data_IF_518513784228
#
_entry.id   IF_518513784228
#
_cell.length_a   1.000
_cell.length_b   1.000
_cell.length_c   1.000
_cell.angle_alpha   90.00
_cell.angle_beta   90.00
_cell.angle_gamma   90.00
#
_symmetry.space_group_name_H-M   'P 1'
#
loop_
_entity.id
_entity.type
_entity.pdbx_description
1 polymer ?
#
# COMPACT_ATOMS: atom_id res chain seq x y z
N UNK A 1 1.21 1.40 -21.58
CA UNK A 1 0.71 1.37 -20.32
C UNK A 1 0.34 0.13 -19.67
N UNK A 2 1.16 -0.46 -18.73
CA UNK A 2 0.60 -1.95 -17.92
C UNK A 2 -0.63 -1.03 -17.63
N UNK A 3 -2.00 -2.29 -17.78
CA UNK A 3 -3.59 -2.19 -17.37
C UNK A 3 -3.30 -1.64 -15.90
N UNK A 4 -3.95 -1.70 -15.28
CA UNK A 4 -4.40 -1.30 -13.86
C UNK A 4 -4.79 -3.06 -13.24
N UNK A 5 -3.94 -2.93 -12.26
CA UNK A 5 -3.62 -4.33 -11.78
C UNK A 5 -3.95 -4.62 -10.63
N UNK A 6 -5.22 -5.93 -10.60
CA UNK A 6 -5.61 -6.22 -9.96
C UNK A 6 -4.56 -6.96 -8.22
N UNK A 7 -5.09 -7.56 -7.56
CA UNK A 7 -5.09 -8.52 -6.03
C UNK A 7 -4.35 -9.84 -7.12
N UNK A 8 -5.39 -10.58 -8.08
CA UNK A 8 -5.53 -11.97 -8.73
C UNK A 8 -4.52 -11.47 -9.86
N UNK A 9 -3.88 -10.58 -10.55
CA UNK A 9 -3.14 -9.98 -11.51
C UNK A 9 -1.85 -9.87 -11.04
N UNK A 10 -1.39 -9.46 -9.62
CA UNK A 10 -0.46 -8.85 -9.17
C UNK A 10 0.31 -10.71 -8.67
N UNK A 11 -1.24 -11.27 -8.05
CA UNK A 11 -0.59 -12.47 -7.51
C UNK A 11 -0.09 -13.64 -8.33
N UNK A 12 -0.85 -13.60 -9.61
CA UNK A 12 -0.09 -14.60 -11.06
C UNK A 12 1.25 -13.89 -11.49
N UNK A 13 1.35 -12.64 -11.45
CA UNK A 13 2.68 -12.33 -11.77
C UNK A 13 4.10 -12.88 -10.82
N UNK A 14 4.18 -12.83 -9.21
CA UNK A 14 4.62 -13.37 -8.32
C UNK A 14 4.65 -14.67 -8.65
N UNK A 15 3.88 -15.35 -9.28
CA UNK A 15 3.86 -16.80 -9.39
C UNK A 15 4.61 -17.46 -10.10
N UNK A 16 4.39 -16.93 -11.08
CA UNK A 16 5.27 -16.62 -12.71
C UNK A 16 6.63 -16.44 -12.45
N UNK A 17 6.84 -15.61 -11.81
CA UNK A 17 8.40 -15.08 -11.40
C UNK A 17 8.66 -16.09 -10.68
N UNK A 18 7.93 -16.62 -9.99
CA UNK A 18 8.40 -17.82 -8.51
C UNK A 18 9.00 -19.38 -9.27
N UNK A 19 8.18 -19.60 -10.41
CA UNK A 19 8.03 -20.70 -11.79
C UNK A 19 9.65 -20.46 -11.89
N UNK A 20 9.72 -19.02 -12.07
CA UNK A 20 11.10 -18.98 -13.11
C UNK A 20 12.26 -19.27 -12.76
N UNK A 21 12.04 -18.23 -10.72
CA UNK A 21 13.30 -18.76 -10.27
C UNK A 21 13.48 -20.34 -9.54
N UNK A 22 12.45 -20.69 -9.96
CA UNK A 22 12.41 -22.31 -9.54
C UNK A 22 13.07 -22.94 -10.24
N UNK A 23 13.16 -22.64 -11.14
CA UNK A 23 13.75 -23.33 -12.48
C UNK A 23 15.27 -22.92 -12.26
N UNK A 24 15.66 -22.18 -12.43
CA UNK A 24 17.15 -21.50 -11.82
C UNK A 24 17.51 -21.60 -10.60
N UNK A 25 16.64 -22.58 -9.71
CA UNK A 25 17.24 -22.81 -8.12
C UNK A 25 17.60 -21.75 -7.29
N UNK A 26 17.30 -20.76 -7.78
CA UNK A 26 17.26 -19.23 -6.84
C UNK A 26 15.75 -19.27 -5.98
N UNK A 27 16.01 -18.46 -5.11
CA UNK A 27 15.24 -18.03 -3.59
C UNK A 27 15.53 -16.76 -3.69
N UNK A 28 14.46 -15.84 -4.28
CA UNK A 28 14.63 -14.24 -3.85
C UNK A 28 13.65 -13.89 -2.52
N UNK A 29 13.80 -12.56 -1.94
CA UNK A 29 13.43 -12.17 -1.75
C UNK A 29 13.07 -10.26 -1.69
N UNK A 30 11.45 -10.28 -2.23
CA UNK A 30 11.22 -8.92 -2.82
C UNK A 30 10.22 -7.93 -1.39
N UNK A 31 10.59 -7.13 -1.69
CA UNK A 31 9.99 -5.65 -0.32
C UNK A 31 8.79 -5.08 -1.27
N UNK A 32 7.67 -4.88 -1.18
CA UNK A 32 6.45 -4.02 -2.05
C UNK A 32 6.18 -2.95 -1.11
N UNK A 33 6.00 -1.58 -1.47
CA UNK A 33 5.53 -1.10 -1.04
C UNK A 33 4.86 -0.37 -2.14
N UNK A 34 3.87 1.22 -1.51
CA UNK A 34 3.48 1.54 -2.40
C UNK A 34 1.76 0.63 -2.78
N UNK A 35 1.62 1.20 -3.73
CA UNK A 35 -0.12 0.81 -4.09
C UNK A 35 0.41 -0.80 -4.57
N UNK A 36 0.88 -1.50 -4.96
CA UNK A 36 0.76 -2.80 -4.71
C UNK A 36 0.31 -3.52 -3.36
N UNK A 37 1.72 -2.77 -2.31
CA UNK A 37 1.71 -3.52 -0.99
C UNK A 37 -0.14 -2.81 -0.70
N UNK A 38 -0.31 -1.70 -0.60
CA UNK A 38 -1.71 -1.42 -0.38
C UNK A 38 -3.21 -3.00 -1.11
N UNK A 39 -2.91 -3.03 -2.27
CA UNK A 39 -3.85 -3.25 -3.06
C UNK A 39 -4.13 -5.19 -2.26
N UNK A 40 -2.74 -5.32 -2.04
CA UNK A 40 -2.23 -6.88 -1.26
C UNK A 40 -2.79 -7.25 -0.37
N UNK A 41 -2.30 -6.07 1.05
CA UNK A 41 -2.39 -5.93 2.38
C UNK A 41 -2.98 -5.49 3.13
N UNK A 42 -4.00 -3.85 2.74
CA UNK A 42 -4.23 -2.89 2.96
C UNK A 42 -6.01 -3.00 2.38
N UNK A 43 -6.61 -2.98 1.45
CA UNK A 43 -7.62 -2.97 0.69
C UNK A 43 -7.63 -3.72 -0.67
N UNK A 44 -8.76 -4.51 -0.87
CA UNK A 44 -8.87 -5.87 -1.59
C UNK A 44 -9.44 -5.14 -2.61
N UNK A 45 -10.37 -4.04 -3.02
CA UNK A 45 -11.36 -3.78 -3.83
C UNK A 45 -10.81 -3.03 -4.69
N UNK A 46 -9.30 -2.41 -4.44
CA UNK A 46 -8.17 -1.13 -5.39
C UNK A 46 -7.75 -1.97 -6.22
N UNK A 47 -6.85 -1.28 -7.37
CA UNK A 47 -6.07 -1.47 -8.52
C UNK A 47 -5.28 -0.44 -8.51
N UNK A 48 -4.23 -0.87 -8.95
CA UNK A 48 -2.69 -0.15 -9.07
C UNK A 48 -2.10 -0.15 -10.16
N UNK A 49 -1.64 1.24 -10.66
CA UNK A 49 -0.67 0.58 -12.02
C UNK A 49 0.49 -0.10 -12.20
N UNK A 50 1.21 0.88 -11.03
CA UNK A 50 2.61 -0.12 -11.08
C UNK A 50 2.37 -0.99 -9.23
N UNK A 51 3.79 -1.78 -9.42
CA UNK A 51 4.20 -2.37 -8.43
C UNK A 51 5.97 -1.67 -8.03
N UNK A 52 5.62 -1.00 -7.04
CA UNK A 52 6.93 -0.55 -6.09
C UNK A 52 7.51 -1.12 -5.46
N UNK A 53 8.80 -1.71 -5.60
CA UNK A 53 8.98 -3.20 -4.52
C UNK A 53 10.92 -2.39 -4.20
N UNK A 54 11.70 -2.97 -3.45
CA UNK A 54 12.96 -3.18 -3.81
C UNK A 54 13.17 -4.99 -3.73
N UNK A 55 14.19 -4.97 -4.00
CA UNK A 55 14.91 -6.79 -4.21
C UNK A 55 15.48 -6.58 -3.13
N UNK A 56 15.41 -8.16 -2.34
CA UNK A 56 16.28 -8.24 -0.87
C UNK A 56 17.59 -9.04 -1.27
N UNK A 57 17.15 -9.98 -2.12
CA UNK A 57 17.47 -11.17 -2.41
C UNK A 57 17.71 -11.69 -3.93
N UNK A 58 18.73 -12.14 -4.44
CA UNK A 58 18.51 -12.96 -5.81
C UNK A 58 18.08 -11.71 -7.14
N UNK A 59 18.74 -10.54 -7.05
CA UNK A 59 18.47 -9.97 -7.75
C UNK A 59 18.76 -9.82 -9.49
N UNK A 60 19.50 -10.27 -9.78
CA UNK A 60 20.27 -10.75 -10.83
C UNK A 60 19.05 -11.59 -12.02
N UNK A 61 18.79 -12.64 -11.14
CA UNK A 61 17.54 -13.70 -11.62
C UNK A 61 16.18 -13.36 -11.41
N UNK A 62 15.73 -12.42 -10.22
CA UNK A 62 15.07 -11.60 -9.88
C UNK A 62 14.26 -10.95 -11.09
N UNK A 63 15.51 -9.90 -11.91
CA UNK A 63 15.76 -9.27 -13.11
C UNK A 63 15.66 -9.39 -14.50
N UNK A 64 15.95 -10.93 -13.98
CA UNK A 64 15.97 -11.70 -15.47
C UNK A 64 14.14 -12.29 -16.44
N UNK A 65 14.31 -12.71 -14.75
CA UNK A 65 12.83 -13.68 -14.82
C UNK A 65 11.95 -11.94 -15.16
N UNK A 66 11.57 -11.40 -14.54
CA UNK A 66 10.89 -10.31 -14.93
C UNK A 66 10.99 -9.88 -16.44
N UNK A 67 11.44 -9.14 -16.92
CA UNK A 67 12.18 -9.01 -18.27
C UNK A 67 11.74 -10.03 -19.09
N UNK A 68 11.65 -11.41 -18.79
CA UNK A 68 11.12 -12.23 -19.81
C UNK A 68 9.60 -12.18 -19.29
N UNK A 69 8.97 -12.29 -18.31
CA UNK A 69 7.41 -12.29 -18.49
C UNK A 69 7.13 -10.70 -18.63
N UNK A 70 7.58 -9.51 -18.30
CA UNK A 70 7.45 -8.46 -18.63
C UNK A 70 7.13 -8.56 -20.96
N UNK A 71 7.96 -9.20 -21.83
CA UNK A 71 8.24 -9.44 -22.84
C UNK A 71 6.78 -10.20 -23.28
N UNK A 72 5.99 -11.51 -22.60
CA UNK A 72 5.36 -12.37 -22.78
C UNK A 72 3.94 -11.51 -22.38
N UNK A 73 4.13 -10.98 -21.29
CA UNK A 73 2.66 -10.10 -21.14
C UNK A 73 2.52 -8.67 -21.61
N UNK A 74 3.29 -8.41 -22.46
CA UNK A 74 3.67 -7.00 -23.27
C UNK A 74 3.31 -5.94 -21.72
N UNK A 75 4.02 -5.93 -20.64
CA UNK A 75 4.35 -5.15 -19.92
C UNK A 75 5.28 -4.34 -20.17
N UNK A 76 5.90 -3.13 -18.82
CA UNK A 76 7.08 -2.80 -19.13
C UNK A 76 8.09 -3.62 -18.16
N UNK A 77 9.22 -3.40 -19.04
CA UNK A 77 10.66 -4.22 -18.25
C UNK A 77 11.24 -3.69 -17.34
N UNK A 78 10.17 -2.73 -16.89
CA UNK A 78 10.93 -1.88 -15.50
C UNK A 78 9.84 -2.11 -14.44
N UNK A 79 8.97 -3.46 -14.51
CA UNK A 79 8.40 -4.05 -13.27
C UNK A 79 9.10 -4.91 -12.46
N UNK A 80 8.94 -4.83 -11.24
CA UNK A 80 8.81 -3.57 -10.48
C UNK A 80 9.53 -2.39 -10.52
N UNK A 81 9.38 -1.64 -10.12
CA UNK A 81 9.71 -0.38 -10.26
C UNK A 81 10.72 0.17 -9.11
N UNK A 82 12.13 -0.32 -9.02
CA UNK A 82 13.25 -0.30 -7.97
C UNK A 82 13.46 1.02 -7.17
N UNK A 83 13.06 2.03 -8.05
CA UNK A 83 13.46 3.21 -8.05
C UNK A 83 12.95 4.02 -6.52
N UNK A 84 12.10 3.20 -6.11
CA UNK A 84 11.42 3.42 -4.48
C UNK A 84 12.41 3.36 -3.67
N UNK A 85 13.42 2.23 -3.87
CA UNK A 85 13.97 1.94 -3.04
C UNK A 85 14.77 3.00 -2.08
N UNK A 86 14.82 4.34 -2.83
CA UNK A 86 15.62 5.26 -2.21
C UNK A 86 15.00 6.43 -1.36
N UNK A 87 13.45 6.04 -1.06
CA UNK A 87 12.31 6.37 -0.30
C UNK A 87 12.03 5.51 0.83
N UNK A 88 12.48 3.67 0.19
CA UNK A 88 12.05 3.28 1.32
C UNK A 88 12.90 3.94 3.05
N UNK A 89 12.43 3.44 4.28
CA UNK A 89 13.36 3.44 5.32
C UNK A 89 14.44 2.91 5.54
N UNK A 90 15.32 3.20 6.02
CA UNK A 90 16.91 2.14 6.45
C UNK A 90 16.36 1.64 7.39
N UNK A 91 15.37 1.88 8.30
CA UNK A 91 14.77 1.25 9.73
C UNK A 91 14.00 0.10 8.98
N UNK A 92 14.72 -1.90 9.11
CA UNK A 92 13.88 -2.83 8.91
C UNK A 92 12.01 -2.88 9.40
N UNK A 93 11.46 -3.02 8.62
CA UNK A 93 10.29 -2.92 8.73
C UNK A 93 10.07 -4.74 9.55
N UNK A 94 9.87 -4.17 10.72
CA UNK A 94 9.73 -5.75 11.50
C UNK A 94 8.02 -6.53 11.60
N UNK A 95 7.63 -5.46 11.31
CA UNK A 95 5.73 -5.83 11.04
C UNK A 95 5.19 -6.00 9.69
N UNK A 96 6.46 -6.03 8.49
CA UNK A 96 6.21 -6.33 7.23
C UNK A 96 5.24 -7.95 6.89
N UNK A 97 4.58 -8.02 5.67
CA UNK A 97 3.51 -9.20 5.90
C UNK A 97 3.89 -9.73 4.57
N UNK A 98 3.91 -10.79 4.87
CA UNK A 98 4.41 -11.88 3.70
C UNK A 98 2.76 -11.24 2.53
N UNK A 99 2.81 -11.15 1.83
CA UNK A 99 1.64 -10.93 0.49
C UNK A 99 1.60 -11.84 -0.61
N UNK A 100 3.05 -12.68 -0.31
CA UNK A 100 3.17 -14.03 -1.44
C UNK A 100 4.19 -14.87 -1.39
N UNK A 101 3.94 -16.21 -0.93
CA UNK A 101 4.87 -17.41 -0.47
C UNK A 101 4.94 -18.41 -1.14
N UNK A 102 6.57 -18.62 -1.79
CA UNK A 102 6.67 -19.93 -2.50
C UNK A 102 7.85 -20.59 -2.09
N UNK A 103 8.45 -21.48 -1.86
CA UNK A 103 9.88 -22.40 -1.80
C UNK A 103 10.63 -21.61 -2.83
N UNK A 104 10.82 -20.80 -3.75
CA UNK A 104 11.78 -19.92 -4.41
C UNK A 104 11.54 -18.55 -4.45
N UNK A 105 10.27 -18.12 -3.83
CA UNK A 105 9.87 -16.84 -3.57
C UNK A 105 9.24 -15.91 -2.29
N UNK A 106 9.69 -15.12 -1.94
CA UNK A 106 8.86 -14.38 -0.63
C UNK A 106 8.80 -13.24 -0.95
N UNK A 107 7.79 -12.36 -1.17
CA UNK A 107 7.09 -10.96 -1.31
C UNK A 107 6.75 -10.73 0.13
N UNK A 108 6.85 -9.82 0.70
CA UNK A 108 6.60 -9.39 1.82
C UNK A 108 6.51 -8.02 1.46
N UNK A 109 4.94 -7.31 1.97
CA UNK A 109 4.31 -5.97 1.75
C UNK A 109 4.80 -4.86 3.09
N UNK A 110 5.00 -3.85 3.03
CA UNK A 110 4.92 -3.00 4.15
C UNK A 110 3.95 -2.98 4.78
N UNK A 111 4.58 -2.63 6.17
CA UNK A 111 3.28 -2.62 7.15
C UNK A 111 2.68 -1.44 6.93
N UNK A 112 1.19 -1.25 7.58
CA UNK A 112 0.91 -0.24 7.90
C UNK A 112 1.53 1.32 8.80
N UNK A 113 2.59 1.15 9.45
CA UNK A 113 3.07 2.08 9.73
C UNK A 113 4.26 2.57 8.93
N UNK A 114 5.01 1.71 8.06
CA UNK A 114 5.64 1.94 7.33
C UNK A 114 5.12 2.55 6.32
N UNK A 115 3.93 2.13 5.69
CA UNK A 115 3.48 2.65 4.41
C UNK A 115 2.72 3.96 4.99
N UNK A 116 1.85 4.51 5.99
CA UNK A 116 1.49 5.57 6.54
C UNK A 116 2.62 6.84 6.72
N UNK A 117 4.13 6.29 7.10
CA UNK A 117 5.15 7.05 7.46
C UNK A 117 5.50 7.69 5.66
N UNK A 118 5.28 6.34 4.73
CA UNK A 118 5.87 7.11 3.48
C UNK A 118 4.93 8.09 2.82
N UNK A 119 3.91 7.42 3.30
CA UNK A 119 2.93 8.64 2.02
C UNK A 119 2.96 9.85 2.65
N UNK A 120 3.15 10.49 3.80
CA UNK A 120 3.45 11.45 4.68
C UNK A 120 5.02 12.48 4.47
N UNK A 121 5.82 11.22 3.86
CA UNK A 121 6.97 11.40 3.79
C UNK A 121 6.99 12.35 1.86
N UNK A 122 6.11 11.76 1.76
CA UNK A 122 5.47 11.76 0.10
C UNK A 122 4.70 13.14 0.20
N UNK A 123 3.66 13.38 0.80
CA UNK A 123 2.91 14.29 1.36
C UNK A 123 2.37 14.93 -0.10
N UNK A 124 1.84 13.86 -1.07
CA UNK A 124 0.93 13.99 -2.24
C UNK A 124 -0.86 14.05 -1.91
N UNK A 125 -1.29 15.15 -2.51
CA UNK A 125 -2.68 14.79 -2.49
C UNK A 125 -3.44 13.73 -2.32
N UNK A 126 -3.08 12.85 -3.62
CA UNK A 126 -3.40 11.88 -4.22
C UNK A 126 -3.19 10.34 -3.32
N UNK A 127 -2.41 10.90 -2.11
CA UNK A 127 -2.37 9.70 -1.29
C UNK A 127 -2.98 9.45 -0.27
N UNK A 128 -4.18 10.63 0.33
CA UNK A 128 -4.78 10.76 1.14
C UNK A 128 -6.08 10.06 1.35
N UNK A 129 -6.72 9.26 0.53
CA UNK A 129 -7.22 7.87 0.91
C UNK A 129 -6.66 7.15 1.41
N UNK A 130 -5.19 6.59 1.19
CA UNK A 130 -4.53 5.58 1.61
C UNK A 130 -4.37 6.23 2.95
N UNK A 131 -4.05 7.34 3.21
CA UNK A 131 -3.50 7.74 4.59
C UNK A 131 -4.90 7.44 5.83
N UNK A 132 -6.27 7.66 4.70
CA UNK A 132 -7.32 7.25 5.77
C UNK A 132 -7.51 6.28 6.14
N UNK A 133 -7.67 4.94 5.08
CA UNK A 133 -7.22 3.55 5.51
C UNK A 133 -6.20 3.34 6.73
N UNK A 134 -4.97 4.10 6.08
CA UNK A 134 -4.21 3.34 7.24
C UNK A 134 -4.05 3.98 8.52
N UNK A 135 -5.09 4.87 9.17
CA UNK A 135 -5.04 5.56 10.14
C UNK A 135 -6.43 4.62 10.30
N UNK A 136 -7.54 4.30 10.09
CA UNK A 136 -8.31 3.38 10.63
C UNK A 136 -7.88 1.82 11.16
N UNK A 137 -6.81 1.39 9.96
CA UNK A 137 -6.58 0.19 10.37
C UNK A 137 -5.68 0.21 11.59
N UNK A 138 -4.67 1.35 11.75
CA UNK A 138 -3.31 1.41 13.19
C UNK A 138 -4.04 2.39 14.24
N UNK A 139 -5.49 2.58 14.42
CA UNK A 139 -6.38 3.13 15.07
C UNK A 139 -5.75 4.50 15.70
N UNK A 140 -5.51 5.48 14.58
CA UNK A 140 -4.44 6.58 14.70
C UNK A 140 -5.93 8.11 14.94
N UNK A 141 -6.05 8.36 16.03
CA UNK A 141 -6.61 9.22 15.96
C UNK A 141 -6.11 10.79 15.94
N UNK A 142 -5.15 11.18 16.45
CA UNK A 142 -4.75 12.73 16.99
C UNK A 142 -3.30 12.45 16.10
N UNK A 143 -3.34 14.02 16.04
CA UNK A 143 -1.88 14.32 15.41
C UNK A 143 -0.09 14.08 15.75
N UNK A 144 -0.58 13.44 17.09
CA UNK A 144 0.85 13.28 17.73
C UNK A 144 1.23 11.63 17.64
N UNK A 145 -0.08 10.96 18.10
CA UNK A 145 -0.10 9.56 17.50
C UNK A 145 0.81 9.50 16.04
N UNK A 146 0.10 10.04 14.80
CA UNK A 146 0.81 10.03 13.89
C UNK A 146 2.19 10.42 13.59
N UNK A 147 2.65 11.38 14.35
CA UNK A 147 3.92 12.13 14.33
C UNK A 147 4.70 10.92 14.56
N UNK A 148 4.44 10.33 16.06
CA UNK A 148 5.11 9.57 16.70
C UNK A 148 5.32 8.19 15.62
N UNK A 149 4.70 7.83 14.87
CA UNK A 149 4.45 6.52 13.37
C UNK A 149 5.38 7.10 12.51
N UNK A 150 5.44 8.76 12.33
CA UNK A 150 6.60 9.26 11.18
C UNK A 150 8.00 8.70 11.72
N UNK A 151 8.09 9.92 12.95
CA UNK A 151 9.32 9.66 13.06
C UNK A 151 10.37 8.43 13.86
N UNK A 152 9.38 7.57 14.25
CA UNK A 152 10.20 6.52 14.51
C UNK A 152 10.44 5.80 13.48
N UNK A 153 9.97 5.53 11.60
CA UNK A 153 9.99 5.33 10.88
C UNK A 153 11.13 6.04 10.15
N UNK A 154 10.77 7.22 10.36
CA UNK A 154 12.00 8.53 9.55
C UNK A 154 12.82 9.19 10.44
N UNK A 155 13.41 8.81 11.62
CA UNK A 155 13.86 9.52 12.96
C UNK A 155 15.13 10.75 12.34
N UNK A 156 15.26 10.38 11.05
CA UNK A 156 16.12 11.83 10.24
C UNK A 156 15.62 12.75 9.61
N UNK A 157 14.14 12.69 9.31
CA UNK A 157 13.81 13.40 8.35
C UNK A 157 12.22 14.10 8.98
N UNK A 158 11.87 14.50 10.09
CA UNK A 158 10.98 14.60 11.15
C UNK A 158 10.08 15.30 10.34
N UNK A 159 8.24 15.43 10.39
CA UNK A 159 7.54 16.28 9.96
C UNK A 159 7.66 17.65 9.80
N UNK A 160 7.23 18.40 8.87
CA UNK A 160 7.74 19.71 8.77
C UNK A 160 6.48 20.53 7.65
N UNK A 161 6.25 21.42 7.76
CA UNK A 161 5.52 22.39 7.18
C UNK A 161 4.26 22.24 5.99
N UNK A 162 4.55 21.75 4.80
CA UNK A 162 3.36 20.70 4.13
C UNK A 162 2.76 19.86 4.36
N UNK A 163 3.78 19.13 4.83
CA UNK A 163 3.42 17.86 5.30
C UNK A 163 2.74 17.15 6.45
N UNK A 164 2.89 18.12 7.05
CA UNK A 164 2.03 18.15 8.51
C UNK A 164 0.89 18.90 7.94
N UNK A 165 0.21 19.50 7.17
CA UNK A 165 -1.13 20.32 6.68
C UNK A 165 -1.62 19.26 6.07
N UNK A 166 -0.99 18.04 5.81
CA UNK A 166 -1.72 17.09 4.72
C UNK A 166 -2.53 16.54 5.80
N UNK A 167 -1.47 15.91 6.81
CA UNK A 167 -2.27 15.06 8.22
C UNK A 167 -3.15 15.70 9.00
N UNK A 168 -2.99 17.11 8.59
CA UNK A 168 -3.95 17.69 10.02
C UNK A 168 -5.41 17.54 9.15
N UNK A 169 -5.18 17.97 7.25
CA UNK A 169 -6.27 17.74 7.03
C UNK A 169 -7.54 16.49 7.08
N UNK A 170 -6.62 15.31 6.38
CA UNK A 170 -6.97 14.13 6.60
C UNK A 170 -7.51 13.43 7.99
N UNK A 171 -7.18 14.01 8.96
CA UNK A 171 -7.24 13.99 10.62
C UNK A 171 -8.54 14.93 10.66
N UNK A 172 -9.04 15.82 10.37
CA UNK A 172 -10.47 16.77 10.40
C UNK A 172 -11.09 16.08 9.61
N UNK A 173 -10.76 15.58 8.61
CA UNK A 173 -11.96 15.17 7.68
C UNK A 173 -12.17 13.77 8.12
N UNK A 174 -11.34 13.31 8.37
CA UNK A 174 -12.12 11.21 9.38
C UNK A 174 -12.64 11.36 10.43
N UNK A 175 -13.03 12.92 10.79
CA UNK A 175 -13.89 13.46 12.39
C UNK A 175 -15.12 13.89 12.32
N UNK A 176 -15.52 13.91 10.57
CA UNK A 176 -17.19 14.58 10.34
C UNK A 176 -17.51 13.08 9.89
N UNK A 177 -18.93 13.09 11.21
CA UNK A 177 -19.34 11.81 10.54
C UNK A 177 -20.43 12.08 9.24
N UNK A 178 -20.08 11.00 8.63
CA UNK A 178 -21.50 11.23 7.33
C UNK A 178 -22.63 10.95 7.97
N UNK A 179 -23.28 12.60 8.26
CA UNK A 179 -24.96 12.72 8.08
C UNK A 179 -25.32 12.50 7.18
N UNK A 180 -25.66 11.03 6.57
CA UNK A 180 -26.73 11.02 5.85
C UNK A 180 -27.31 9.64 6.18
N UNK A 181 -27.92 9.51 7.45
CA UNK A 181 -29.17 9.16 7.91
C UNK A 181 -30.76 10.10 7.74
N UNK A 182 -30.84 9.84 6.85
CA UNK A 182 -32.10 10.61 7.23
C UNK A 182 -33.46 9.50 6.87
N UNK A 183 -33.86 8.47 7.88
CA UNK A 183 -35.14 8.39 8.13
C UNK A 183 -36.44 9.33 7.87
N UNK A 184 -36.71 9.46 6.47
CA UNK A 184 -38.40 9.49 6.00
C UNK A 184 -39.16 8.64 6.02
N UNK A 185 -39.13 7.94 7.86
CA UNK A 185 -40.47 6.87 7.72
C UNK A 185 -41.52 8.29 8.94
N UNK A 186 -42.15 9.15 8.05
CA UNK A 186 -43.38 9.66 8.79
C UNK A 186 -44.69 8.70 8.41
N UNK A 187 -44.58 7.60 9.41
CA UNK A 187 -45.82 7.16 9.09
C UNK A 187 -46.43 7.78 10.50
N UNK A 188 -47.65 8.26 9.87
CA UNK A 188 -48.20 9.27 10.95
C UNK A 188 -49.37 8.40 11.30
N UNK A 189 -49.58 8.67 12.52
CA UNK A 189 -50.66 7.87 12.97
C UNK A 189 -52.05 8.65 12.98
N UNK A 190 -53.24 7.51 12.81
CA UNK A 190 -54.99 7.84 13.02
C UNK A 190 -54.98 8.15 14.06
N UNK A 191 -56.09 9.30 14.59
CA UNK A 191 -56.78 9.16 15.26
C UNK A 191 -58.07 9.53 14.82
N UNK A 192 -59.53 9.62 15.60
CA UNK A 192 -60.88 8.96 15.09
C UNK A 192 -61.86 9.83 15.18
N UNK A 193 -63.03 9.49 14.30
CA UNK A 193 -64.23 9.84 14.31
C UNK A 193 -64.56 10.86 15.11
N UNK A 194 -65.62 12.11 14.99
CA UNK A 194 -67.05 11.25 15.23
C UNK A 194 -67.71 12.11 13.61
#
# INVERSE_FOLDING_TARGET
MPGILSRESLTELFQELSERLELRRVRAHVYVVGGAAMVLGHSRDRRTEDIDARIESGHTVVVEGVREIARERGLSEHWPNEQVSAYIPRRRDERARTLFGSPSLVVTGASAEHMLAMKLRAGRETDREDIEILMERLDVETLDEFRAIHDEVFPDSPLSGRKLRIAERTLAAGRVPNRTDSSADETQPRDPKP
#
